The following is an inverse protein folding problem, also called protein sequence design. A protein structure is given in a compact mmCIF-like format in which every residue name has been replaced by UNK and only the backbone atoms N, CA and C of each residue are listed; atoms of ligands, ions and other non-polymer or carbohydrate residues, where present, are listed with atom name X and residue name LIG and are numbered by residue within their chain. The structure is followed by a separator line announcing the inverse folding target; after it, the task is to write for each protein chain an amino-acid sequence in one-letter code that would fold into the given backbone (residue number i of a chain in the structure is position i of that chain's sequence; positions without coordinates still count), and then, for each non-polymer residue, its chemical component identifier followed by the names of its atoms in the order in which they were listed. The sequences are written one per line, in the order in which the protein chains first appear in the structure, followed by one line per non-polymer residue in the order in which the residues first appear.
data_IF_301325523291
#
_entry.id   IF_301325523291
#
_cell.length_a   1.000
_cell.length_b   1.000
_cell.length_c   1.000
_cell.angle_alpha   90.00
_cell.angle_beta   90.00
_cell.angle_gamma   90.00
#
_symmetry.space_group_name_H-M   'P 1'
#
loop_
_entity.id
_entity.type
_entity.pdbx_description
1 polymer ?
#
# COMPACT_ATOMS: atom_id res chain seq x y z
N UNK A 1 -15.04 -7.56 -10.80
CA UNK A 1 -13.11 -7.40 -10.52
C UNK A 1 -12.41 -8.70 -10.51
N UNK A 2 -12.07 -8.61 -12.01
CA UNK A 2 -10.84 -10.16 -11.93
C UNK A 2 -9.64 -10.69 -10.83
N UNK A 3 -8.93 -9.19 -10.42
CA UNK A 3 -7.81 -9.38 -10.08
C UNK A 3 -8.07 -9.01 -8.71
N UNK A 4 -7.31 -9.14 -7.89
CA UNK A 4 -7.18 -9.40 -6.59
C UNK A 4 -5.99 -8.28 -5.97
N UNK A 5 -5.80 -7.33 -5.37
CA UNK A 5 -4.65 -6.19 -5.04
C UNK A 5 -4.14 -6.20 -3.92
N UNK A 6 -3.18 -5.87 -3.34
CA UNK A 6 -2.17 -5.68 -2.24
C UNK A 6 -1.61 -4.11 -2.71
N UNK A 7 -2.07 -3.25 -1.71
CA UNK A 7 -1.23 -1.77 -2.22
C UNK A 7 -0.17 -1.75 -0.49
N UNK A 8 0.86 -1.79 -0.78
CA UNK A 8 1.89 -2.21 0.64
C UNK A 8 2.67 -0.64 0.29
N UNK A 9 3.23 -0.27 1.17
CA UNK A 9 3.58 0.64 2.26
C UNK A 9 4.78 0.35 3.23
N UNK A 10 5.46 1.45 3.67
CA UNK A 10 6.43 0.91 4.65
C UNK A 10 5.64 1.12 6.30
N UNK A 11 4.30 1.58 6.57
CA UNK A 11 3.91 1.37 8.00
C UNK A 11 2.73 1.19 8.11
N UNK A 12 1.86 0.92 6.40
CA UNK A 12 0.43 0.72 6.50
C UNK A 12 -0.30 2.15 7.08
N UNK A 13 0.02 3.01 7.19
CA UNK A 13 -0.47 4.27 7.58
C UNK A 13 -0.71 5.51 6.14
N UNK A 14 -0.48 6.16 5.56
CA UNK A 14 -0.55 6.86 4.48
C UNK A 14 -0.68 6.05 3.00
N UNK A 15 0.00 5.73 2.85
CA UNK A 15 0.23 6.08 0.92
C UNK A 15 -0.49 4.64 0.30
N UNK A 16 -0.36 3.41 1.15
CA UNK A 16 -0.97 1.78 0.91
C UNK A 16 -2.32 2.16 1.52
N UNK A 17 -2.94 3.15 2.63
CA UNK A 17 -4.34 3.08 2.76
C UNK A 17 -4.75 4.57 1.95
N UNK A 18 -4.79 5.51 1.81
CA UNK A 18 -4.89 6.12 0.94
C UNK A 18 -5.53 5.72 -0.63
N UNK A 19 -4.41 4.68 -1.08
CA UNK A 19 -5.08 3.51 -2.11
C UNK A 19 -5.80 2.75 -1.89
N UNK A 20 -5.93 1.78 -0.92
CA UNK A 20 -6.43 1.10 -0.39
C UNK A 20 -8.32 1.16 -0.07
N UNK A 21 -8.27 2.78 0.16
CA UNK A 21 -9.71 3.25 0.55
C UNK A 21 -9.97 3.85 -0.31
N UNK A 22 -9.53 4.17 -1.45
CA UNK A 22 -10.08 4.65 -2.53
C UNK A 22 -10.37 3.37 -3.88
N UNK A 23 -9.50 2.64 -3.63
CA UNK A 23 -9.82 1.19 -4.61
C UNK A 23 -11.20 0.54 -4.01
N UNK A 24 -11.48 0.53 -3.01
CA UNK A 24 -12.30 -0.33 -1.91
C UNK A 24 -13.62 0.44 -2.33
N UNK A 25 -13.99 1.67 -2.27
CA UNK A 25 -14.85 2.78 -3.01
C UNK A 25 -15.09 2.50 -4.43
N UNK A 26 -14.13 2.30 -5.05
CA UNK A 26 -14.95 1.88 -6.39
C UNK A 26 -15.03 0.44 -6.69
N UNK A 27 -15.38 -0.55 -5.95
CA UNK A 27 -15.06 -2.02 -5.47
C UNK A 27 -14.41 -3.30 -6.24
N UNK A 28 -13.16 -2.46 -5.98
CA UNK A 28 -12.12 -3.58 -6.35
C UNK A 28 -11.95 -4.12 -5.08
N UNK A 29 -11.35 -5.92 -4.95
CA UNK A 29 -10.39 -6.66 -4.25
C UNK A 29 -9.75 -5.72 -3.54
N UNK A 30 -9.60 -5.82 -2.57
CA UNK A 30 -8.20 -4.86 -1.92
C UNK A 30 -7.81 -4.89 -0.85
N UNK A 31 -6.54 -5.30 -0.58
CA UNK A 31 -5.91 -5.52 1.06
C UNK A 31 -4.82 -4.03 0.41
N UNK A 32 -4.34 -4.56 1.48
CA UNK A 32 -3.12 -3.42 1.93
C UNK A 32 -1.98 -3.59 3.13
N UNK A 33 -1.15 -3.84 3.01
CA UNK A 33 0.57 -4.09 4.01
C UNK A 33 1.32 -2.93 4.11
N UNK A 34 1.83 -3.62 5.23
CA UNK A 34 3.33 -2.61 5.92
C UNK A 34 4.31 -3.85 5.48
N UNK A 35 6.00 -2.92 4.66
CA UNK A 35 6.87 -4.16 5.08
C UNK A 35 7.46 -3.91 6.51
N UNK A 36 7.53 -2.73 6.76
CA UNK A 36 8.91 -1.98 8.16
C UNK A 36 8.69 -3.45 9.07
N UNK A 37 9.43 -2.78 9.95
CA UNK A 37 9.59 -3.73 11.60
C UNK A 37 8.69 -3.03 11.86
N UNK A 38 8.24 -2.31 12.21
CA UNK A 38 7.50 -1.55 12.93
C UNK A 38 6.22 -0.07 12.33
N UNK A 39 5.20 0.00 13.11
CA UNK A 39 4.47 1.19 12.44
C UNK A 39 4.79 1.92 13.38
N UNK A 40 5.74 3.37 12.03
CA UNK A 40 6.21 5.11 12.26
C UNK A 40 4.77 5.95 11.96
N UNK A 41 4.64 6.86 13.06
CA UNK A 41 3.92 7.91 12.73
C UNK A 41 5.07 9.17 13.27
N UNK A 42 4.81 10.22 12.58
CA UNK A 42 5.28 11.40 12.99
C UNK A 42 5.14 12.00 14.07
N UNK A 43 6.03 12.15 15.02
CA UNK A 43 5.94 12.84 16.50
C UNK A 43 6.26 14.67 16.64
N UNK A 44 6.47 15.09 17.87
CA UNK A 44 6.74 16.45 17.73
C UNK A 44 8.15 16.85 17.29
N UNK A 45 9.33 15.87 17.25
CA UNK A 45 10.41 16.22 16.43
C UNK A 45 10.45 15.15 15.80
N UNK A 46 11.68 15.39 14.78
CA UNK A 46 11.89 14.24 14.02
C UNK A 46 12.96 12.87 14.75
N UNK A 47 13.23 13.43 15.88
CA UNK A 47 13.90 12.35 17.14
C UNK A 47 12.94 11.47 17.68
N UNK A 48 11.36 11.81 17.83
CA UNK A 48 10.95 11.28 18.93
C UNK A 48 9.41 11.14 17.73
N UNK A 49 9.82 9.71 16.74
CA UNK A 49 8.56 9.54 16.15
C UNK A 49 7.55 8.36 16.88
N UNK A 50 6.17 8.51 16.99
CA UNK A 50 5.10 7.40 17.56
C UNK A 50 5.29 6.21 17.19
N UNK A 51 5.78 4.76 17.68
CA UNK A 51 6.04 3.58 17.19
C UNK A 51 5.10 2.70 17.79
N UNK A 52 4.51 2.00 17.31
CA UNK A 52 3.43 1.09 17.33
C UNK A 52 3.67 -0.34 16.44
N UNK A 53 3.28 -1.39 17.59
CA UNK A 53 3.50 -2.69 16.79
C UNK A 53 2.64 -2.89 15.75
N UNK A 54 2.62 -3.71 14.74
CA UNK A 54 2.02 -4.16 13.97
C UNK A 54 0.25 -4.85 14.37
N UNK A 55 -0.64 -4.50 14.23
CA UNK A 55 -1.65 -5.33 14.93
C UNK A 55 -2.17 -4.43 15.55
N UNK A 56 -1.66 -3.33 16.37
CA UNK A 56 -2.34 -2.64 17.13
C UNK A 56 -3.47 -1.54 15.97
N UNK A 57 -4.96 -1.47 16.74
CA UNK A 57 -5.70 -0.97 16.01
C UNK A 57 -5.69 0.34 15.76
N UNK A 58 -6.21 0.93 14.71
CA UNK A 58 -5.87 2.44 14.59
C UNK A 58 -6.92 3.25 15.37
N UNK A 59 -7.88 2.65 15.76
CA UNK A 59 -8.73 3.68 16.69
C UNK A 59 -7.69 3.76 18.30
N UNK A 60 -6.46 2.82 18.71
CA UNK A 60 -6.17 3.12 20.06
C UNK A 60 -4.93 4.09 19.70
N UNK A 61 -4.43 3.87 18.49
CA UNK A 61 -3.59 4.95 18.00
C UNK A 61 -4.06 6.49 17.69
N UNK A 62 -5.54 6.49 17.17
CA UNK A 62 -6.11 7.57 17.73
C UNK A 62 -6.50 8.37 18.95
N UNK A 63 -7.05 7.26 19.61
CA UNK A 63 -6.66 7.59 20.92
C UNK A 63 -6.09 8.33 21.95
N UNK A 64 -4.67 7.30 22.24
CA UNK A 64 -3.16 7.58 22.09
C UNK A 64 -2.85 8.74 21.72
N UNK A 65 -2.48 9.37 20.67
CA UNK A 65 -2.11 10.12 19.76
C UNK A 65 -3.19 12.10 20.04
N UNK A 66 -4.56 11.54 20.37
CA UNK A 66 -5.16 12.43 20.84
C UNK A 66 -5.42 13.25 22.31
N UNK A 67 -5.30 11.85 22.83
CA UNK A 67 -4.78 12.09 24.79
C UNK A 67 -3.37 12.85 24.42
N UNK A 68 -2.20 12.68 23.35
CA UNK A 68 -0.50 13.06 23.95
C UNK A 68 -0.97 14.76 23.52
N UNK A 69 -0.96 14.92 22.19
CA UNK A 69 -1.32 16.31 22.18
C UNK A 69 -2.45 16.66 20.58
N UNK A 70 -3.54 17.07 20.94
CA UNK A 70 -4.57 16.88 19.57
C UNK A 70 -4.22 18.06 18.80
N UNK A 71 -3.95 19.26 19.15
CA UNK A 71 -3.77 20.30 18.49
C UNK A 71 -2.57 19.71 16.96
N UNK A 72 -1.22 19.41 17.79
CA UNK A 72 -0.28 18.87 16.45
C UNK A 72 -0.43 17.82 15.64
N UNK A 73 -1.56 16.88 16.55
CA UNK A 73 -1.95 15.56 15.53
C UNK A 73 -3.17 15.82 14.57
N UNK A 74 -3.90 17.13 14.62
CA UNK A 74 -4.77 17.35 14.09
C UNK A 74 -3.82 18.44 13.25
N UNK A 75 -3.10 19.03 13.42
CA UNK A 75 -2.23 19.84 12.50
C UNK A 75 -1.89 19.62 11.29
N UNK A 76 -0.97 18.17 11.81
CA UNK A 76 -0.27 17.15 11.02
C UNK A 76 -0.69 16.24 10.40
N UNK A 77 -1.97 16.72 10.16
CA UNK A 77 -2.86 15.71 9.48
C UNK A 77 -2.97 14.15 9.98
N UNK A 78 -2.31 13.70 11.18
CA UNK A 78 -2.47 12.48 11.69
C UNK A 78 -3.70 11.98 12.21
N UNK A 79 -4.49 12.66 12.55
CA UNK A 79 -5.80 12.32 13.28
C UNK A 79 -7.24 11.92 12.82
N UNK A 80 -7.07 13.00 11.27
CA UNK A 80 -7.78 12.58 9.94
C UNK A 80 -7.61 11.09 9.34
N UNK A 81 -5.63 11.12 9.30
CA UNK A 81 -5.34 10.10 8.70
C UNK A 81 -6.15 8.62 9.35
N UNK A 82 -5.79 9.19 10.88
CA UNK A 82 -6.42 7.60 11.27
C UNK A 82 -7.65 7.55 11.39
N UNK A 83 -8.38 8.75 11.32
CA UNK A 83 -9.84 8.36 11.26
C UNK A 83 -10.41 7.98 9.51
N UNK A 84 -9.61 8.01 8.51
CA UNK A 84 -9.30 7.62 7.27
C UNK A 84 -9.23 5.91 7.26
N UNK A 85 -8.29 5.47 8.01
CA UNK A 85 -7.43 4.35 8.46
C UNK A 85 -9.06 3.02 9.48
N UNK A 86 -8.76 3.74 10.05
CA UNK A 86 -10.53 3.11 11.13
C UNK A 86 -11.67 3.19 10.23
N UNK A 87 -11.74 3.27 8.87
CA UNK A 87 -12.88 3.51 8.34
C UNK A 87 -12.28 2.54 6.81
N UNK A 88 -11.58 2.39 6.98
CA UNK A 88 -11.03 0.93 6.23
C UNK A 88 -10.75 -0.50 6.54
N UNK A 89 -10.36 -0.70 7.60
CA UNK A 89 -9.64 -1.57 7.96
C UNK A 89 -9.02 -1.51 9.82
N UNK A 90 -9.43 -2.57 10.31
CA UNK A 90 -8.97 -2.59 12.09
C UNK A 90 -8.06 -1.97 12.72
N UNK A 91 -6.52 -2.84 11.73
CA UNK A 91 -5.30 -2.55 12.47
C UNK A 91 -4.24 -2.42 10.80
N UNK A 92 -3.07 -2.10 10.95
CA UNK A 92 -2.06 -1.79 10.27
C UNK A 92 -1.53 -3.24 10.49
N UNK A 93 -1.40 -4.20 8.95
CA UNK A 93 -1.10 -5.83 8.82
C UNK A 93 0.22 -5.38 8.45
N UNK A 94 1.26 -6.47 8.43
CA UNK A 94 2.44 -6.33 8.02
C UNK A 94 2.21 -7.23 6.72
N UNK A 95 2.93 -7.36 5.77
CA UNK A 95 3.45 -7.95 4.84
C UNK A 95 3.47 -9.43 4.22
N UNK A 96 5.06 -9.10 5.54
CA UNK A 96 5.65 -11.22 5.66
C UNK A 96 5.03 -11.81 6.19
N UNK A 97 3.96 -11.14 6.72
CA UNK A 97 2.93 -11.96 7.88
C UNK A 97 0.86 -12.72 6.96
N UNK A 98 1.15 -12.07 5.70
CA UNK A 98 0.06 -12.47 5.29
C UNK A 98 -0.46 -13.46 4.68
N UNK A 99 -0.03 -14.50 4.93
CA UNK A 99 0.01 -15.88 4.16
C UNK A 99 -1.33 -16.23 5.08
N UNK A 100 -2.08 -16.19 5.85
CA UNK A 100 -3.54 -16.37 5.73
C UNK A 100 -4.72 -15.94 4.71
N UNK A 101 -4.15 -14.47 4.61
CA UNK A 101 -5.05 -13.77 3.50
C UNK A 101 -5.07 -13.85 2.14
N UNK A 102 -4.39 -15.21 2.01
CA UNK A 102 -4.33 -15.72 0.49
C UNK A 102 -3.66 -15.24 -0.62
N UNK A 103 -3.55 -15.63 -1.89
CA UNK A 103 -2.63 -14.89 -2.60
C UNK A 103 -3.64 -13.59 -3.14
N UNK A 104 -2.38 -12.88 -4.34
CA UNK A 104 -2.96 -11.87 -4.62
C UNK A 104 -2.26 -11.50 -5.98
N UNK A 105 -3.10 -11.28 -6.58
CA UNK A 105 -2.71 -11.11 -8.15
C UNK A 105 -1.72 -9.52 -9.36
N UNK A 106 -1.75 -9.26 -7.86
CA UNK A 106 -1.39 -7.80 -7.96
C UNK A 106 -0.88 -6.51 -7.27
N UNK A 107 0.53 -6.55 -6.57
CA UNK A 107 1.10 -6.16 -6.06
C UNK A 107 1.61 -5.03 -5.99
N UNK A 108 0.76 -3.72 -5.58
CA UNK A 108 1.44 -1.97 -5.67
C UNK A 108 2.24 -1.92 -4.25
N UNK A 109 3.24 -1.55 -4.66
CA UNK A 109 4.25 -0.54 -3.80
C UNK A 109 4.63 0.49 -3.88
N UNK A 110 5.06 1.76 -2.90
CA UNK A 110 4.83 2.96 -2.94
C UNK A 110 6.22 3.84 -2.86
N UNK A 111 7.09 2.62 -2.77
CA UNK A 111 9.07 3.08 -2.63
C UNK A 111 9.63 2.13 -3.02
N UNK A 112 10.33 1.81 -3.94
CA UNK A 112 11.57 1.22 -3.97
C UNK A 112 12.09 0.09 -2.96
N UNK A 113 12.61 0.74 -1.92
CA UNK A 113 12.85 -0.14 -1.02
C UNK A 113 11.86 -1.36 -0.62
N UNK A 114 10.78 -0.75 -0.78
CA UNK A 114 9.31 -1.51 -0.05
C UNK A 114 9.09 -2.69 -1.17
N UNK A 115 9.23 -2.21 -2.83
CA UNK A 115 9.51 -3.30 -3.78
C UNK A 115 10.29 -4.19 -3.59
N UNK A 116 11.32 -3.87 -3.26
CA UNK A 116 12.42 -4.70 -2.54
C UNK A 116 12.21 -5.82 -1.86
N UNK A 117 11.74 -5.38 -0.31
CA UNK A 117 11.41 -6.21 0.63
C UNK A 117 10.21 -7.19 0.35
N UNK A 118 9.70 -6.53 -1.13
CA UNK A 118 8.20 -7.43 -1.30
C UNK A 118 8.78 -8.94 -1.76
N UNK A 119 9.69 -8.27 -2.75
CA UNK A 119 10.38 -9.23 -3.35
C UNK A 119 10.85 -10.47 -3.19
N UNK A 120 11.88 -9.97 -1.88
CA UNK A 120 12.33 -10.54 -1.48
C UNK A 120 11.68 -11.74 0.04
N UNK A 121 10.73 -11.25 0.15
CA UNK A 121 9.75 -11.90 1.39
C UNK A 121 9.33 -12.86 0.19
N UNK A 122 8.49 -12.92 -1.10
CA UNK A 122 7.91 -13.49 -2.11
C UNK A 122 9.04 -14.82 -2.27
N UNK A 123 10.13 -14.46 -2.30
CA UNK A 123 11.44 -15.44 -2.82
C UNK A 123 12.01 -16.34 -1.98
N UNK A 124 11.94 -16.00 -0.78
CA UNK A 124 12.10 -16.75 0.29
C UNK A 124 10.57 -17.52 0.65
N UNK A 125 9.67 -17.56 0.59
CA UNK A 125 8.59 -17.93 0.24
C UNK A 125 8.65 -19.18 -0.77
N UNK A 126 7.98 -20.34 -0.20
CA UNK A 126 7.80 -21.61 -0.64
C UNK A 126 6.68 -21.63 -1.81
N UNK A 127 7.44 -21.95 -2.99
CA UNK A 127 6.50 -21.75 -3.89
C UNK A 127 5.79 -22.41 -4.22
N UNK A 128 4.76 -22.88 -3.61
CA UNK A 128 4.34 -24.06 -4.05
C UNK A 128 3.02 -24.22 -4.95
N UNK A 129 2.21 -23.15 -5.21
CA UNK A 129 1.13 -23.05 -5.83
C UNK A 129 1.98 -22.69 -7.42
N UNK A 130 3.05 -22.23 -7.69
CA UNK A 130 3.52 -21.65 -8.87
C UNK A 130 2.81 -20.63 -10.23
N UNK A 131 1.88 -20.19 -8.94
CA UNK A 131 1.25 -18.98 -8.92
C UNK A 131 1.36 -17.26 -9.33
N UNK A 132 1.76 -17.51 -10.43
CA UNK A 132 2.07 -15.83 -10.43
C UNK A 132 1.42 -14.53 -10.06
N UNK A 133 2.35 -13.58 -9.89
CA UNK A 133 1.98 -12.15 -9.17
C UNK A 133 2.62 -11.14 -9.60
N UNK A 134 2.11 -10.04 -10.19
CA UNK A 134 2.93 -8.60 -10.74
C UNK A 134 2.85 -8.01 -9.50
N UNK A 135 4.17 -7.15 -9.55
CA UNK A 135 4.60 -7.02 -8.01
C UNK A 135 4.72 -5.42 -9.32
N UNK A 136 4.23 -4.32 -9.06
CA UNK A 136 4.91 -3.02 -9.63
C UNK A 136 4.92 -2.13 -8.41
N UNK A 137 5.98 -0.88 -8.68
CA UNK A 137 6.83 -0.02 -7.86
C UNK A 137 5.72 1.32 -8.76
N UNK A 138 5.15 2.17 -7.80
CA UNK A 138 4.69 3.35 -8.56
C UNK A 138 5.53 4.08 -7.02
N UNK A 139 6.71 5.13 -7.24
CA UNK A 139 6.98 5.96 -6.96
C UNK A 139 6.25 7.01 -6.41
N UNK A 140 5.83 7.35 -4.72
CA UNK A 140 4.99 8.43 -4.53
C UNK A 140 5.55 8.93 -2.88
N UNK A 141 6.05 10.22 -2.88
CA UNK A 141 6.48 10.84 -1.88
C UNK A 141 5.53 10.40 -0.56
N UNK A 142 5.82 10.56 0.91
CA UNK A 142 5.77 9.91 2.13
C UNK A 142 5.15 11.58 2.49
N UNK A 143 4.08 12.02 2.17
CA UNK A 143 2.96 13.30 2.27
C UNK A 143 1.24 12.71 1.98
N UNK A 144 0.50 13.40 2.85
CA UNK A 144 -0.85 13.48 2.15
C UNK A 144 -1.06 13.68 1.16
N UNK A 145 -0.62 14.90 0.30
CA UNK A 145 -0.97 14.84 -1.00
C UNK A 145 -0.32 14.32 -2.16
N UNK A 146 0.35 13.32 -2.03
CA UNK A 146 1.40 12.98 -2.80
C UNK A 146 0.51 11.47 -2.54
N UNK A 147 0.39 11.22 -1.62
CA UNK A 147 -0.76 9.74 -1.47
C UNK A 147 -1.75 9.89 -1.98
N UNK A 148 -2.76 11.15 -2.14
CA UNK A 148 -3.71 11.51 -2.76
C UNK A 148 -3.78 10.88 -4.23
N UNK A 149 -2.79 12.11 -4.61
CA UNK A 149 -2.39 11.85 -6.08
C UNK A 149 -2.07 10.59 -6.50
N UNK A 150 -1.16 9.62 -6.00
CA UNK A 150 -0.41 8.12 -6.06
C UNK A 150 -1.51 7.13 -6.18
N UNK A 151 -2.87 7.22 -5.17
CA UNK A 151 -3.94 6.30 -5.13
C UNK A 151 -4.63 6.77 -6.29
N UNK A 152 -4.80 7.96 -6.77
CA UNK A 152 -5.66 8.15 -8.34
C UNK A 152 -4.80 7.44 -9.36
N UNK A 153 -3.08 7.65 -9.22
CA UNK A 153 -2.76 7.13 -10.26
C UNK A 153 -2.66 5.79 -10.14
N UNK A 154 -2.41 5.05 -9.14
CA UNK A 154 -2.76 3.52 -9.06
C UNK A 154 -3.85 2.73 -9.01
N UNK A 155 -5.69 3.62 -9.01
CA UNK A 155 -6.39 3.82 -9.22
C UNK A 155 -6.83 3.13 -10.80
N UNK A 156 -6.25 4.23 -11.93
CA UNK A 156 -6.31 4.28 -13.13
C UNK A 156 -4.84 2.74 -14.07
N UNK A 157 -4.32 3.15 -12.91
CA UNK A 157 -3.75 1.61 -14.01
C UNK A 157 -4.13 0.15 -13.34
N UNK A 158 -4.94 0.43 -12.06
CA UNK A 158 -5.55 -1.03 -12.20
C UNK A 158 -6.45 -0.90 -12.82
N UNK A 159 -7.93 0.04 -13.25
CA UNK A 159 -8.13 0.22 -14.39
C UNK A 159 -8.04 -0.46 -15.67
N UNK A 160 -6.86 -0.13 -16.08
CA UNK A 160 -6.55 0.00 -17.56
C UNK A 160 -6.04 -2.02 -17.22
N UNK A 161 -5.25 -2.44 -16.42
CA UNK A 161 -4.73 -4.08 -15.95
C UNK A 161 -6.51 -4.49 -16.11
N UNK A 162 -7.63 -4.17 -15.37
CA UNK A 162 -8.84 -4.65 -15.68
C UNK A 162 -9.54 -4.89 -16.61
N UNK A 163 -9.16 -3.82 -17.90
CA UNK A 163 -9.63 -3.74 -19.07
C UNK A 163 -8.88 -5.07 -19.91
N UNK A 164 -7.83 -5.73 -19.86
CA UNK A 164 -7.07 -6.44 -20.34
C UNK A 164 -7.89 -7.93 -20.39
N UNK A 165 -7.70 -8.31 -21.12
CA UNK A 165 -7.92 -10.45 -20.81
C UNK A 165 -6.71 -10.64 -19.75
N UNK A 166 -5.99 -10.78 -20.23
CA UNK A 166 -4.38 -11.29 -19.78
C UNK A 166 -3.64 -10.49 -19.38
N UNK A 167 -2.92 -9.70 -18.07
CA UNK A 167 -2.25 -8.60 -17.81
C UNK A 167 -1.03 -9.32 -18.00
N UNK A 168 -0.30 -11.16 -17.84
CA UNK A 168 0.69 -11.69 -18.53
C UNK A 168 0.95 -10.94 -19.86
N UNK A 169 0.36 -10.92 -20.74
CA UNK A 169 0.79 -10.93 -22.18
C UNK A 169 0.80 -9.10 -22.64
N UNK A 170 0.37 -8.54 -21.36
CA UNK A 170 -0.07 -7.36 -22.06
C UNK A 170 0.79 -5.98 -20.90
N UNK A 171 1.33 -6.54 -20.27
CA UNK A 171 1.99 -5.73 -19.06
C UNK A 171 3.05 -4.65 -19.93
N UNK A 172 3.53 -4.80 -20.62
CA UNK A 172 4.48 -3.95 -21.12
C UNK A 172 4.11 -2.97 -22.41
N UNK A 173 2.81 -3.06 -22.50
CA UNK A 173 1.80 -1.62 -23.47
C UNK A 173 1.34 -1.09 -22.28
N UNK A 174 0.59 -2.01 -21.43
CA UNK A 174 -0.03 -0.93 -20.27
C UNK A 174 1.18 -0.25 -19.47
N UNK A 175 2.51 -0.52 -19.54
CA UNK A 175 3.64 0.00 -18.81
C UNK A 175 3.80 1.43 -19.65
N UNK A 176 3.94 1.18 -21.26
CA UNK A 176 4.46 1.93 -22.03
C UNK A 176 3.53 3.04 -21.76
N UNK A 177 2.26 3.01 -22.00
CA UNK A 177 0.79 3.45 -21.95
C UNK A 177 0.92 4.57 -21.01
N UNK A 178 1.30 3.93 -19.45
CA UNK A 178 1.18 4.65 -18.62
C UNK A 178 1.93 5.27 -18.19
N UNK A 179 3.30 5.25 -18.75
CA UNK A 179 4.34 6.14 -18.54
C UNK A 179 4.27 7.31 -19.01
N UNK A 180 3.64 6.99 -20.49
CA UNK A 180 3.57 8.36 -21.18
C UNK A 180 2.35 9.25 -21.33
N UNK A 181 1.22 8.88 -20.48
CA UNK A 181 0.17 9.41 -19.89
C UNK A 181 0.68 10.27 -18.64
N UNK A 182 1.50 9.56 -17.51
CA UNK A 182 1.22 9.86 -16.57
C UNK A 182 2.94 10.71 -16.14
N UNK A 183 3.96 10.29 -16.89
CA UNK A 183 4.89 10.88 -17.37
C UNK A 183 5.88 10.67 -15.78
N UNK A 184 5.41 9.10 -15.59
CA UNK A 184 6.00 8.90 -14.27
C UNK A 184 6.66 7.09 -14.75
N UNK A 185 7.93 6.87 -14.02
CA UNK A 185 8.79 5.79 -14.79
C UNK A 185 7.92 4.90 -13.61
N UNK A 186 7.38 3.44 -13.83
CA UNK A 186 7.07 2.43 -12.82
C UNK A 186 8.55 0.99 -13.10
N UNK A 187 8.45 0.62 -12.24
CA UNK A 187 9.11 -0.84 -12.06
C UNK A 187 8.52 -1.68 -11.97
N UNK A 188 8.40 -3.11 -12.10
CA UNK A 188 8.03 -4.34 -12.38
C UNK A 188 8.68 -5.42 -12.14
N UNK A 189 8.51 -6.52 -11.66
CA UNK A 189 8.50 -7.89 -12.01
C UNK A 189 7.59 -8.50 -11.53
N UNK A 190 7.82 -9.67 -12.29
CA UNK A 190 7.11 -10.97 -11.88
C UNK A 190 7.37 -12.28 -11.06
N UNK A 191 6.72 -12.28 -9.95
CA UNK A 191 7.24 -13.20 -8.86
C UNK A 191 6.28 -14.49 -8.47
N UNK A 192 6.34 -15.17 -7.86
CA UNK A 192 5.24 -16.64 -7.78
C UNK A 192 5.27 -17.09 -6.00
N UNK A 193 3.91 -17.38 -6.21
CA UNK A 193 3.46 -18.17 -4.55
C UNK A 193 3.59 -20.02 -4.91
#
# INVERSE_FOLDING_TARGET
MKFRYAMVCSSNQNRSMEAHSLLKKQGFDVSSYGTGAHVKLPGPSLREPNVYEFGTPYKHMFDDLRRKDPELYKRNGILPMLKRNLSVKLAPQRWQDNAADGCFDIVFTFEEKVFDMVLEDLHNRDQVLLKSVLVINLEVKDNHEEAAIGARIALDLCEQIEAVESWEDSIDDIMVSFENKHRRKLLYSISFY
#
